data_IF_983359061981
#
_entry.id   IF_983359061981
#
_cell.length_a   1.000
_cell.length_b   1.000
_cell.length_c   1.000
_cell.angle_alpha   90.00
_cell.angle_beta   90.00
_cell.angle_gamma   90.00
#
_symmetry.space_group_name_H-M   'P 1'
#
loop_
_entity.id
_entity.type
_entity.pdbx_description
1 polymer ?
#
# COMPACT_ATOMS: atom_id res chain seq x y z
N UNK A 1 28.76 60.00 29.97
CA UNK A 1 27.88 59.10 29.93
C UNK A 1 27.07 59.23 28.79
N UNK A 2 27.29 58.94 27.53
CA UNK A 2 26.46 59.25 26.67
C UNK A 2 26.36 57.73 25.43
N UNK A 3 27.29 56.83 25.55
CA UNK A 3 27.72 55.58 24.59
C UNK A 3 26.86 54.41 24.66
N UNK A 4 26.36 54.05 26.43
CA UNK A 4 25.43 52.50 26.43
C UNK A 4 24.06 52.64 25.72
N UNK A 5 23.52 53.93 25.37
CA UNK A 5 21.62 54.29 25.45
C UNK A 5 22.00 54.21 23.33
N UNK A 6 22.93 54.18 22.88
CA UNK A 6 22.81 53.75 21.48
C UNK A 6 23.77 52.70 20.75
N UNK A 7 24.58 52.08 21.68
CA UNK A 7 24.72 50.38 21.05
C UNK A 7 23.66 49.84 21.92
N UNK A 8 22.91 50.13 23.13
CA UNK A 8 21.36 49.13 23.58
C UNK A 8 20.38 49.15 22.24
N UNK A 9 20.08 50.26 21.54
CA UNK A 9 19.15 50.69 20.48
C UNK A 9 19.51 49.91 19.74
N UNK A 10 20.81 49.66 18.89
CA UNK A 10 21.11 48.74 17.81
C UNK A 10 20.91 47.59 17.98
N UNK A 11 21.48 47.05 19.34
CA UNK A 11 21.02 45.73 19.29
C UNK A 11 19.90 45.23 19.55
N UNK A 12 18.46 45.92 20.56
CA UNK A 12 17.24 45.74 19.90
C UNK A 12 17.39 45.71 18.87
N UNK A 13 17.55 46.27 18.08
CA UNK A 13 16.77 46.69 16.49
C UNK A 13 17.57 45.37 15.85
N UNK A 14 19.02 44.39 16.03
CA UNK A 14 18.93 43.79 15.43
C UNK A 14 18.15 42.63 15.99
N UNK A 15 18.20 42.60 17.39
CA UNK A 15 17.40 41.59 17.53
C UNK A 15 16.32 41.06 16.86
N UNK A 16 14.96 42.64 16.70
CA UNK A 16 13.88 42.32 16.25
C UNK A 16 14.09 41.80 15.12
N UNK A 17 15.16 42.50 14.15
CA UNK A 17 15.31 42.13 12.83
C UNK A 17 15.64 40.16 12.55
N UNK A 18 16.03 39.61 13.31
CA UNK A 18 16.45 38.33 13.70
C UNK A 18 14.92 37.36 13.89
N UNK A 19 14.10 38.17 14.94
CA UNK A 19 13.24 37.36 14.80
C UNK A 19 12.14 37.92 14.11
N UNK A 20 11.67 38.86 13.10
CA UNK A 20 11.01 39.14 11.84
C UNK A 20 11.46 37.93 11.11
N UNK A 21 12.97 37.76 10.65
CA UNK A 21 13.11 36.62 9.76
C UNK A 21 12.67 35.03 10.06
N UNK A 22 13.35 34.61 11.20
CA UNK A 22 12.58 33.59 11.35
C UNK A 22 11.19 34.07 11.69
N UNK A 23 9.90 34.87 12.08
CA UNK A 23 8.93 34.05 11.66
C UNK A 23 8.01 34.15 10.47
N UNK A 24 9.22 35.39 9.51
CA UNK A 24 8.67 35.15 7.91
C UNK A 24 9.29 33.58 7.15
N UNK A 25 10.45 33.15 7.50
CA UNK A 25 11.30 31.83 7.78
C UNK A 25 9.81 30.48 8.01
N UNK A 26 9.35 30.69 9.36
CA UNK A 26 8.32 29.72 9.80
C UNK A 26 6.76 30.39 9.08
N UNK A 27 6.48 31.30 8.59
CA UNK A 27 5.11 31.07 7.87
C UNK A 27 5.61 30.85 6.45
N UNK A 28 6.42 31.12 5.51
CA UNK A 28 6.90 30.90 4.64
C UNK A 28 7.14 28.74 4.27
N UNK A 29 7.96 28.49 5.37
CA UNK A 29 8.10 27.05 4.95
C UNK A 29 6.55 26.26 5.66
N UNK A 30 5.88 26.97 6.51
CA UNK A 30 4.70 26.85 6.97
C UNK A 30 3.48 26.76 5.71
N UNK A 31 3.42 27.78 4.92
CA UNK A 31 2.81 27.48 3.38
C UNK A 31 3.05 26.88 2.33
N UNK A 32 4.72 26.14 2.49
CA UNK A 32 4.87 25.62 1.61
C UNK A 32 4.97 24.33 1.87
N UNK A 33 4.79 23.84 3.00
CA UNK A 33 4.19 22.40 3.48
C UNK A 33 2.78 22.55 3.25
N UNK A 34 1.85 23.60 3.44
CA UNK A 34 0.67 23.23 2.93
C UNK A 34 0.45 23.45 1.72
N UNK A 35 1.16 23.82 1.38
CA UNK A 35 1.20 23.79 -0.64
C UNK A 35 1.15 22.26 -0.85
N UNK A 36 2.55 21.96 -0.67
CA UNK A 36 2.96 20.82 -0.83
C UNK A 36 1.82 19.07 -0.58
N UNK A 37 1.27 19.40 0.75
CA UNK A 37 0.31 18.71 1.17
C UNK A 37 -0.95 18.95 0.37
N UNK A 38 -1.37 19.98 -0.17
CA UNK A 38 -2.74 20.43 -0.71
C UNK A 38 -2.33 20.05 -2.12
N UNK A 39 -1.41 19.74 -2.97
CA UNK A 39 -0.59 18.99 -4.29
C UNK A 39 -1.20 17.87 -4.23
N UNK A 40 -0.25 16.85 -3.39
CA UNK A 40 -0.33 15.45 -2.88
C UNK A 40 -2.19 15.15 -2.99
N UNK A 41 -3.28 15.99 -1.99
CA UNK A 41 -4.19 15.57 -1.90
C UNK A 41 -4.87 15.68 -3.49
N UNK A 42 -4.32 16.41 -4.46
CA UNK A 42 -5.23 16.59 -5.95
C UNK A 42 -4.45 15.30 -6.49
N UNK A 43 -3.67 14.69 -5.75
CA UNK A 43 -3.27 13.47 -6.54
C UNK A 43 -1.69 12.98 -6.58
N UNK A 44 -1.19 11.89 -6.57
CA UNK A 44 0.40 11.56 -6.55
C UNK A 44 0.54 10.34 -7.06
N UNK A 45 1.88 9.97 -7.52
CA UNK A 45 2.52 9.28 -8.06
C UNK A 45 3.72 8.67 -7.06
N UNK A 46 3.67 6.85 -6.83
CA UNK A 46 4.69 6.90 -5.81
C UNK A 46 5.02 5.22 -6.26
N UNK A 47 6.31 5.24 -5.81
CA UNK A 47 7.14 4.21 -6.08
C UNK A 47 7.37 3.33 -4.49
N UNK A 48 7.32 2.12 -4.09
CA UNK A 48 7.84 1.44 -2.92
C UNK A 48 8.19 0.38 -2.88
N UNK A 49 9.49 0.09 -2.28
CA UNK A 49 9.60 -1.34 -2.01
C UNK A 49 9.20 -1.59 -1.12
N UNK A 50 8.54 -3.00 -1.09
CA UNK A 50 8.00 -3.31 0.07
C UNK A 50 8.89 -5.17 0.91
N UNK A 51 8.74 -4.93 2.14
CA UNK A 51 9.55 -6.29 2.78
C UNK A 51 7.99 -6.46 4.19
N UNK A 52 7.97 -7.74 4.17
CA UNK A 52 6.78 -7.95 4.85
C UNK A 52 7.71 -9.18 5.83
N UNK A 53 7.50 -9.19 6.98
CA UNK A 53 7.81 -9.77 8.58
C UNK A 53 6.89 -10.35 9.43
N UNK A 54 7.05 -11.57 10.07
CA UNK A 54 6.40 -11.97 11.16
C UNK A 54 6.46 -11.15 12.03
N UNK A 55 5.64 -10.49 13.05
CA UNK A 55 5.61 -10.17 14.48
C UNK A 55 6.57 -11.10 15.54
N UNK A 56 6.46 -12.44 15.58
CA UNK A 56 6.63 -12.82 16.53
C UNK A 56 7.95 -13.59 15.57
N UNK A 57 9.24 -14.09 16.12
CA UNK A 57 9.96 -14.70 16.07
C UNK A 57 10.04 -16.29 16.16
N UNK A 58 9.36 -16.85 17.20
CA UNK A 58 8.93 -17.92 17.63
C UNK A 58 7.88 -18.58 17.53
N UNK A 59 6.51 -18.15 16.21
CA UNK A 59 5.77 -18.49 15.73
C UNK A 59 5.74 -18.28 14.15
N UNK A 60 5.28 -18.77 13.34
CA UNK A 60 5.31 -18.15 11.65
C UNK A 60 3.75 -17.96 11.47
N UNK A 61 3.04 -16.86 11.20
CA UNK A 61 1.60 -17.02 10.96
C UNK A 61 1.57 -17.59 9.79
N UNK A 62 -0.24 -18.04 9.40
CA UNK A 62 -0.30 -18.49 8.19
C UNK A 62 0.07 -17.80 7.00
N UNK A 63 -0.09 -16.82 7.30
CA UNK A 63 -0.43 -15.65 5.77
C UNK A 63 1.14 -15.10 5.47
N UNK A 64 2.29 -15.49 6.20
CA UNK A 64 3.55 -14.55 6.21
C UNK A 64 4.24 -16.03 5.25
N UNK A 65 3.84 -17.29 5.72
CA UNK A 65 4.26 -18.65 5.11
C UNK A 65 3.98 -19.05 4.04
N UNK A 66 2.55 -18.90 3.29
CA UNK A 66 1.87 -18.14 2.33
C UNK A 66 2.83 -17.70 1.39
N UNK A 67 2.94 -16.37 2.22
CA UNK A 67 3.78 -15.00 0.81
C UNK A 67 5.01 -15.63 1.17
N UNK A 68 5.63 -16.28 2.15
CA UNK A 68 7.28 -16.86 1.99
C UNK A 68 7.47 -18.29 0.88
N UNK A 69 6.39 -19.05 0.33
CA UNK A 69 5.83 -20.04 -0.26
C UNK A 69 6.30 -19.42 -1.58
N UNK A 70 5.38 -17.87 -1.95
CA UNK A 70 5.59 -18.02 -3.26
C UNK A 70 6.64 -16.71 -3.44
N UNK A 71 7.18 -16.43 -3.20
CA UNK A 71 8.42 -15.68 -2.80
C UNK A 71 7.55 -13.91 -2.85
N UNK A 72 6.40 -13.87 -2.25
CA UNK A 72 5.95 -12.64 -2.05
C UNK A 72 6.18 -11.45 -0.83
N UNK A 73 6.97 -12.62 -0.09
CA UNK A 73 7.49 -11.82 1.45
C UNK A 73 8.32 -9.78 1.04
N UNK A 74 8.75 -10.06 -0.43
CA UNK A 74 9.06 -8.54 -0.69
C UNK A 74 9.46 -8.88 -2.35
N UNK A 75 8.65 -7.32 -2.28
CA UNK A 75 8.41 -6.96 -3.69
C UNK A 75 8.54 -5.14 -3.96
N UNK A 76 7.72 -4.94 -4.83
CA UNK A 76 7.89 -3.11 -5.37
C UNK A 76 6.54 -3.25 -5.41
N UNK A 77 6.13 -1.93 -4.90
CA UNK A 77 4.58 -1.33 -5.59
C UNK A 77 4.85 -0.13 -6.22
N UNK A 78 4.12 -0.08 -7.60
CA UNK A 78 3.88 1.41 -8.01
C UNK A 78 2.22 1.75 -7.82
N UNK A 79 1.93 3.36 -7.65
CA UNK A 79 0.54 3.21 -7.52
C UNK A 79 0.47 4.93 -7.72
N UNK A 80 -0.83 5.32 -8.20
CA UNK A 80 -1.15 6.52 -8.51
C UNK A 80 -2.77 6.25 -7.83
N UNK A 81 -2.66 7.69 -6.88
CA UNK A 81 -3.82 8.09 -6.35
C UNK A 81 -4.41 9.52 -7.10
N UNK A 82 -5.85 9.38 -6.85
CA UNK A 82 -6.60 10.71 -7.15
C UNK A 82 -7.48 10.57 -6.09
N UNK A 83 -8.24 11.83 -6.19
CA UNK A 83 -9.03 11.92 -4.91
C UNK A 83 -10.29 10.94 -4.86
N UNK A 84 -10.13 9.84 -3.61
CA UNK A 84 -10.75 8.62 -3.75
C UNK A 84 -10.80 7.55 -4.66
N UNK A 85 -10.05 7.45 -5.46
CA UNK A 85 -9.79 6.49 -6.27
C UNK A 85 -7.87 6.42 -6.28
N UNK A 86 -7.42 4.81 -6.45
CA UNK A 86 -6.09 4.36 -5.94
C UNK A 86 -6.12 3.29 -6.99
N UNK A 87 -4.64 3.39 -7.80
CA UNK A 87 -4.55 2.16 -8.53
C UNK A 87 -3.27 1.68 -8.34
N UNK A 88 -2.77 0.69 -7.62
CA UNK A 88 -1.70 -0.19 -7.47
C UNK A 88 -1.59 -1.05 -8.33
N UNK A 89 0.11 -1.63 -8.28
CA UNK A 89 0.72 -2.18 -9.43
C UNK A 89 1.70 -2.89 -8.49
N UNK A 90 1.49 -4.52 -8.70
CA UNK A 90 2.51 -5.15 -7.57
C UNK A 90 3.35 -6.01 -8.56
N UNK A 91 4.79 -5.49 -7.75
CA UNK A 91 5.94 -6.62 -9.00
C UNK A 91 6.53 -7.52 -7.98
N UNK A 92 7.24 -8.38 -8.72
CA UNK A 92 8.34 -8.91 -7.68
C UNK A 92 9.75 -7.84 -7.36
N UNK A 93 9.90 -8.46 -6.22
CA UNK A 93 11.65 -7.52 -6.01
C UNK A 93 12.60 -7.23 -7.27
N UNK A 94 12.71 -5.83 -7.35
CA UNK A 94 13.51 -4.96 -8.62
C UNK A 94 12.80 -5.20 -9.67
N UNK A 95 11.17 -5.31 -9.70
CA UNK A 95 10.73 -4.87 -11.19
C UNK A 95 10.21 -3.65 -10.97
N UNK A 96 10.26 -3.06 -10.18
CA UNK A 96 10.02 -1.40 -10.74
C UNK A 96 11.02 -1.10 -11.49
N UNK A 97 11.96 -1.13 -11.55
CA UNK A 97 13.43 -0.71 -12.36
C UNK A 97 13.57 -1.51 -13.29
N UNK A 98 12.38 -2.65 -13.40
CA UNK A 98 12.33 -3.31 -15.21
C UNK A 98 11.42 -2.56 -15.54
N UNK A 99 10.03 -1.89 -15.06
CA UNK A 99 8.73 -1.34 -15.75
C UNK A 99 9.08 0.05 -16.57
N UNK A 100 10.56 0.89 -15.83
CA UNK A 100 10.53 2.03 -16.55
C UNK A 100 11.41 1.45 -17.96
N UNK A 101 11.39 0.71 -18.96
CA UNK A 101 12.14 0.08 -19.89
C UNK A 101 10.45 -0.33 -20.48
N UNK A 102 9.36 -0.04 -20.25
CA UNK A 102 7.85 -0.65 -21.44
C UNK A 102 7.42 -1.70 -20.73
N UNK A 103 8.13 -2.22 -19.40
CA UNK A 103 7.50 -3.39 -19.05
C UNK A 103 6.12 -3.46 -18.39
N UNK A 104 5.53 -4.54 -19.13
CA UNK A 104 4.09 -4.88 -18.14
C UNK A 104 4.48 -6.33 -17.48
N UNK A 105 5.56 -6.09 -16.68
CA UNK A 105 5.80 -7.29 -15.38
C UNK A 105 5.40 -7.10 -14.09
N UNK A 106 4.33 -6.82 -14.12
CA UNK A 106 3.42 -6.72 -12.53
C UNK A 106 3.12 -8.46 -11.82
N UNK A 107 2.93 -8.82 -11.37
CA UNK A 107 2.12 -9.76 -10.89
C UNK A 107 0.61 -9.77 -10.67
N UNK A 108 0.06 -8.25 -10.64
CA UNK A 108 -1.55 -8.00 -10.74
C UNK A 108 -1.78 -6.54 -10.13
N UNK A 109 -2.53 -6.57 -10.60
CA UNK A 109 -3.39 -4.70 -10.70
C UNK A 109 -4.44 -4.83 -9.84
N UNK A 110 -4.20 -3.43 -8.63
CA UNK A 110 -5.44 -3.29 -8.02
C UNK A 110 -5.99 -2.03 -8.16
N UNK A 111 -7.14 -1.82 -8.31
CA UNK A 111 -7.79 -0.46 -8.57
C UNK A 111 -8.81 -0.58 -7.44
N UNK A 112 -9.34 1.01 -6.60
CA UNK A 112 -9.98 1.19 -5.72
C UNK A 112 -10.80 2.69 -5.93
N UNK A 113 -11.78 2.45 -6.00
CA UNK A 113 -12.52 3.65 -5.79
C UNK A 113 -13.81 4.26 -4.70
N UNK A 114 -14.79 4.91 -4.40
CA UNK A 114 -15.40 5.03 -3.48
C UNK A 114 -16.87 3.74 -3.46
N UNK A 115 -17.33 2.98 -4.94
CA UNK A 115 -17.97 1.78 -5.32
C UNK A 115 -17.51 0.72 -4.92
N UNK A 116 -16.25 0.17 -5.53
CA UNK A 116 -15.73 -0.98 -5.21
C UNK A 116 -14.34 -1.03 -5.44
N UNK A 117 -13.52 -1.88 -5.20
CA UNK A 117 -12.52 -2.47 -5.58
C UNK A 117 -12.23 -4.00 -6.55
N UNK A 118 -11.09 -3.33 -7.56
CA UNK A 118 -11.14 -4.30 -8.43
C UNK A 118 -10.39 -4.85 -8.76
N UNK A 119 -9.84 -5.93 -8.60
CA UNK A 119 -8.43 -7.15 -8.86
C UNK A 119 -8.51 -8.17 -9.91
N UNK A 120 -7.21 -7.31 -10.67
CA UNK A 120 -6.48 -8.01 -11.75
C UNK A 120 -6.74 -9.73 -11.53
N UNK A 121 -7.51 -10.38 -11.66
CA UNK A 121 -6.96 -12.42 -11.38
C UNK A 121 -6.79 -12.29 -12.55
N UNK A 122 -7.02 -12.07 -13.80
CA UNK A 122 -6.10 -12.51 -15.47
C UNK A 122 -5.34 -12.35 -15.26
N UNK A 123 -4.16 -11.39 -14.76
CA UNK A 123 -2.86 -11.09 -14.39
C UNK A 123 -2.39 -11.76 -14.06
N UNK A 124 -2.67 -11.89 -12.37
CA UNK A 124 -2.56 -13.06 -11.13
C UNK A 124 -1.98 -14.00 -11.52
N UNK A 125 -3.56 -14.99 -12.20
CA UNK A 125 -3.36 -16.61 -13.27
C UNK A 125 -2.10 -16.54 -14.15
N UNK A 126 -2.05 -15.51 -15.27
CA UNK A 126 -0.63 -15.60 -16.00
C UNK A 126 0.60 -15.66 -15.08
N UNK A 127 0.75 -14.83 -14.93
CA UNK A 127 2.06 -14.34 -14.02
C UNK A 127 2.44 -15.46 -13.05
N UNK A 128 1.07 -16.47 -11.87
CA UNK A 128 1.90 -17.53 -11.33
C UNK A 128 1.81 -18.47 -12.64
N UNK A 129 1.06 -18.59 -13.95
CA UNK A 129 1.23 -19.83 -14.97
C UNK A 129 2.67 -20.11 -15.34
N UNK A 130 2.77 -18.65 -15.60
CA UNK A 130 4.55 -18.56 -16.20
C UNK A 130 5.62 -18.77 -15.79
N UNK A 131 5.56 -18.49 -14.26
CA UNK A 131 6.60 -18.89 -13.39
C UNK A 131 6.18 -20.17 -13.01
N UNK A 132 5.13 -21.45 -12.81
CA UNK A 132 5.06 -22.49 -13.23
C UNK A 132 5.44 -23.28 -14.67
N UNK A 133 5.35 -22.97 -15.76
CA UNK A 133 5.50 -23.39 -17.36
C UNK A 133 7.16 -23.06 -16.95
N UNK A 134 8.06 -22.04 -16.37
CA UNK A 134 9.39 -21.94 -16.24
C UNK A 134 9.70 -22.73 -16.01
N UNK A 135 9.79 -23.41 -14.15
CA UNK A 135 9.77 -24.08 -13.34
C UNK A 135 9.68 -25.34 -13.37
N UNK A 136 8.35 -25.73 -13.99
CA UNK A 136 7.53 -27.35 -13.98
C UNK A 136 7.44 -27.38 -15.87
N UNK A 137 8.09 -27.59 -16.99
CA UNK A 137 7.08 -26.82 -18.46
C UNK A 137 6.10 -27.79 -18.85
N UNK A 138 6.39 -29.41 -17.91
CA UNK A 138 5.20 -30.26 -18.55
C UNK A 138 3.77 -30.14 -17.66
N UNK A 139 4.03 -29.59 -16.07
CA UNK A 139 2.99 -28.72 -15.75
C UNK A 139 2.62 -27.92 -16.40
N UNK A 140 3.35 -26.69 -16.64
CA UNK A 140 2.89 -25.74 -17.25
C UNK A 140 1.97 -25.80 -18.65
N UNK A 141 2.34 -26.89 -19.29
CA UNK A 141 1.34 -27.31 -20.88
C UNK A 141 0.02 -27.81 -20.43
N UNK A 142 0.49 -28.33 -19.19
CA UNK A 142 -1.85 -29.04 -18.91
C UNK A 142 -2.53 -27.45 -18.27
N UNK A 143 -1.79 -26.36 -18.11
CA UNK A 143 -2.33 -25.00 -17.19
C UNK A 143 -3.20 -24.42 -18.31
N UNK A 144 -4.60 -24.13 -18.74
CA UNK A 144 -5.32 -23.57 -19.79
C UNK A 144 -4.86 -21.81 -19.82
N UNK A 145 -4.96 -21.36 -21.19
CA UNK A 145 -4.76 -19.93 -21.42
C UNK A 145 -6.06 -19.35 -20.57
N UNK A 146 -5.65 -18.00 -19.87
CA UNK A 146 -6.61 -17.16 -19.32
C UNK A 146 -7.68 -16.87 -20.49
N UNK A 147 -8.73 -17.17 -20.50
CA UNK A 147 -10.00 -16.19 -21.36
C UNK A 147 -11.12 -15.39 -20.97
N UNK A 148 -11.35 -15.66 -19.42
CA UNK A 148 -12.13 -14.85 -19.02
C UNK A 148 -11.95 -13.37 -19.29
N UNK A 149 -12.80 -12.09 -19.21
CA UNK A 149 -12.31 -10.95 -18.34
C UNK A 149 -11.38 -10.98 -17.59
N UNK A 150 -10.32 -9.89 -17.36
CA UNK A 150 -9.41 -9.56 -16.06
C UNK A 150 -9.74 -9.78 -14.93
N UNK A 151 -10.84 -8.74 -14.28
CA UNK A 151 -10.79 -8.15 -12.75
C UNK A 151 -12.36 -9.09 -12.58
N UNK A 152 -12.03 -9.06 -11.41
CA UNK A 152 -13.44 -9.39 -10.13
C UNK A 152 -13.62 -8.55 -9.29
N UNK A 153 -14.32 -8.14 -9.07
CA UNK A 153 -14.60 -6.81 -7.92
C UNK A 153 -14.68 -7.93 -6.46
N UNK A 154 -14.97 -6.98 -5.57
CA UNK A 154 -14.08 -7.42 -3.82
C UNK A 154 -15.94 -8.13 -3.31
N UNK A 155 -17.01 -7.98 -4.13
CA UNK A 155 -17.74 -8.97 -3.62
C UNK A 155 -18.17 -10.15 -4.35
N UNK A 156 -16.94 -9.96 -5.57
CA UNK A 156 -17.06 -11.33 -6.39
C UNK A 156 -15.84 -12.63 -6.02
N UNK A 157 -14.68 -11.70 -4.96
CA UNK A 157 -13.98 -11.72 -4.46
C UNK A 157 -14.55 -12.98 -3.07
N UNK A 158 -15.26 -12.14 -2.17
CA UNK A 158 -16.05 -12.69 -1.36
C UNK A 158 -16.87 -14.21 -1.54
N UNK A 159 -17.78 -13.78 -2.77
CA UNK A 159 -18.03 -14.86 -3.08
C UNK A 159 -17.35 -16.10 -3.49
N UNK A 160 -16.07 -15.80 -3.75
CA UNK A 160 -15.34 -16.79 -4.59
C UNK A 160 -14.65 -17.84 -3.68
N UNK A 161 -14.30 -16.98 -2.66
CA UNK A 161 -13.92 -17.12 -1.01
C UNK A 161 -14.54 -17.92 0.10
N UNK A 162 -16.03 -18.06 0.00
CA UNK A 162 -16.87 -17.96 0.49
C UNK A 162 -17.39 -17.34 2.05
N UNK A 163 -16.87 -16.02 1.68
CA UNK A 163 -16.58 -15.17 3.09
C UNK A 163 -17.62 -14.28 3.00
N UNK A 164 -18.36 -13.96 4.15
CA UNK A 164 -18.68 -12.56 4.05
C UNK A 164 -18.12 -11.26 3.27
N UNK A 165 -18.72 -10.05 2.86
CA UNK A 165 -18.02 -8.94 2.15
C UNK A 165 -17.00 -8.34 3.26
N UNK A 166 -17.74 -8.05 4.64
CA UNK A 166 -16.79 -7.16 5.28
C UNK A 166 -15.23 -8.03 5.79
N UNK A 167 -14.89 -9.25 5.26
CA UNK A 167 -13.69 -9.71 5.64
C UNK A 167 -12.64 -9.65 4.59
N UNK A 168 -13.44 -8.92 3.42
CA UNK A 168 -12.83 -8.82 2.49
C UNK A 168 -12.80 -7.04 1.78
N UNK A 169 -13.69 -6.02 2.42
CA UNK A 169 -13.76 -4.94 2.16
C UNK A 169 -12.46 -4.51 2.45
N UNK A 170 -11.84 -3.38 1.57
CA UNK A 170 -11.21 -2.34 1.42
C UNK A 170 -11.29 -1.19 0.84
N UNK A 171 -12.73 -0.80 0.40
CA UNK A 171 -13.73 0.25 0.35
C UNK A 171 -13.64 2.15 1.01
N UNK A 172 -12.64 1.64 2.33
CA UNK A 172 -13.06 3.16 3.20
C UNK A 172 -12.13 3.85 2.76
N UNK A 173 -11.94 4.43 1.90
CA UNK A 173 -10.87 5.15 1.51
C UNK A 173 -11.53 6.99 1.77
N UNK A 174 -12.79 6.92 2.35
CA UNK A 174 -13.46 8.28 2.64
C UNK A 174 -12.58 9.07 4.06
N UNK A 175 -11.66 7.96 4.78
CA UNK A 175 -11.01 8.54 5.95
C UNK A 175 -9.34 9.27 5.47
N UNK A 176 -9.42 8.68 4.38
CA UNK A 176 -7.69 8.91 4.41
C UNK A 176 -7.48 10.69 3.81
N UNK A 177 -8.24 11.27 4.34
CA UNK A 177 -7.55 12.88 4.44
C UNK A 177 -6.65 12.91 5.28
N UNK A 178 -5.37 13.19 4.73
CA UNK A 178 -4.30 13.24 5.18
C UNK A 178 -4.05 14.56 6.20
N UNK A 179 -4.63 14.79 7.43
CA UNK A 179 -4.57 15.77 8.12
C UNK A 179 -3.33 15.39 9.53
N UNK A 180 -1.95 15.97 8.73
CA UNK A 180 -1.11 15.43 9.72
C UNK A 180 -0.99 16.50 10.65
N UNK A 181 -1.58 15.65 11.87
CA UNK A 181 -1.92 16.65 12.89
C UNK A 181 -0.68 16.02 13.72
N UNK A 182 -0.23 17.53 14.77
CA UNK A 182 1.01 17.21 15.81
C UNK A 182 0.55 16.09 16.89
N UNK A 183 -0.59 15.53 16.62
CA UNK A 183 -1.61 14.58 17.90
C UNK A 183 -1.08 12.94 17.34
N UNK A 184 -0.68 13.26 15.99
CA UNK A 184 -0.65 11.58 15.63
C UNK A 184 0.84 11.19 15.69
N UNK A 185 2.14 12.25 16.00
CA UNK A 185 3.53 12.05 16.33
C UNK A 185 3.77 11.03 17.14
N UNK A 186 4.48 9.67 16.68
CA UNK A 186 5.08 8.77 17.53
C UNK A 186 6.35 8.18 17.03
N UNK A 187 7.62 8.06 17.88
CA UNK A 187 8.85 7.67 18.04
C UNK A 187 9.10 6.51 18.03
N UNK A 188 8.57 5.74 16.98
CA UNK A 188 9.26 4.43 16.74
C UNK A 188 10.65 3.93 16.89
N UNK A 189 11.22 2.83 17.40
CA UNK A 189 13.00 2.36 17.86
C UNK A 189 13.27 2.33 16.45
N UNK A 190 12.58 1.88 14.88
CA UNK A 190 12.65 1.84 13.99
C UNK A 190 13.06 3.22 12.78
N UNK A 191 12.78 4.33 13.85
CA UNK A 191 12.81 5.67 13.26
C UNK A 191 14.34 6.59 12.50
N UNK A 192 13.84 6.74 10.86
CA UNK A 192 15.28 7.32 10.88
C UNK A 192 15.34 8.41 11.13
N UNK A 193 16.87 8.99 11.08
CA UNK A 193 17.17 9.94 11.09
C UNK A 193 16.72 11.22 10.56
N UNK A 194 16.09 12.21 10.89
CA UNK A 194 15.31 13.26 10.24
C UNK A 194 14.46 13.16 9.80
N UNK A 195 13.61 12.29 9.77
CA UNK A 195 12.16 11.90 9.85
C UNK A 195 11.40 11.96 10.70
N UNK A 196 9.87 12.62 10.43
CA UNK A 196 8.54 12.62 11.31
C UNK A 196 7.50 11.74 10.96
N UNK A 197 7.89 10.75 12.08
CA UNK A 197 6.23 9.59 12.05
C UNK A 197 5.41 9.70 12.81
N UNK A 198 3.99 9.91 11.77
CA UNK A 198 2.75 9.73 11.92
C UNK A 198 2.08 8.62 12.17
N UNK A 199 1.24 8.26 13.39
CA UNK A 199 0.39 7.24 13.52
C UNK A 199 -0.91 7.52 12.60
N UNK A 200 -1.70 6.88 12.12
CA UNK A 200 -2.96 7.03 11.41
C UNK A 200 -4.05 6.57 12.78
N UNK A 201 -4.99 6.86 12.90
CA UNK A 201 -5.60 6.10 14.09
C UNK A 201 -6.10 5.21 13.29
N UNK A 202 -6.57 4.01 14.54
CA UNK A 202 -7.14 2.55 13.78
C UNK A 202 -8.06 2.51 14.97
N UNK A 203 -9.52 1.49 14.33
CA UNK A 203 -10.27 1.31 16.14
C UNK A 203 -10.30 0.00 16.09
N UNK A 204 -10.45 -0.58 17.47
CA UNK A 204 -10.15 -1.99 17.26
C UNK A 204 -8.83 -2.49 17.84
N UNK A 205 -9.01 -3.82 18.72
CA UNK A 205 -8.25 -4.03 19.70
C UNK A 205 -6.55 -5.08 18.63
N UNK A 206 -7.61 -5.57 17.65
CA UNK A 206 -6.50 -6.29 16.26
C UNK A 206 -6.91 -5.46 14.89
N UNK A 207 -6.98 -3.95 15.19
CA UNK A 207 -6.83 -2.85 13.90
C UNK A 207 -5.74 -2.91 13.48
N UNK A 208 -5.61 -3.00 11.86
CA UNK A 208 -3.80 -2.26 11.45
C UNK A 208 -3.84 -1.18 11.97
N UNK A 209 -2.28 -1.18 12.00
CA UNK A 209 -1.57 0.58 12.49
C UNK A 209 -0.97 1.11 11.17
N UNK A 210 -1.00 1.97 10.96
CA UNK A 210 -0.34 2.42 9.73
C UNK A 210 0.60 3.33 10.24
N UNK A 211 1.91 3.69 10.18
CA UNK A 211 2.73 4.70 10.60
C UNK A 211 3.54 5.14 9.31
N UNK A 212 3.49 6.58 8.97
CA UNK A 212 4.32 7.22 8.17
C UNK A 212 5.04 8.25 8.16
N UNK A 213 6.68 7.80 7.99
CA UNK A 213 7.40 8.64 8.21
C UNK A 213 8.09 9.69 7.07
N UNK A 214 8.04 10.72 7.47
CA UNK A 214 8.61 11.87 6.35
C UNK A 214 9.63 12.80 6.57
N UNK A 215 10.49 13.11 5.75
CA UNK A 215 11.47 13.58 6.12
C UNK A 215 11.16 15.28 5.95
N UNK A 216 10.74 16.11 6.51
CA UNK A 216 9.68 17.24 6.77
C UNK A 216 10.65 18.40 5.50
N UNK A 217 11.97 18.22 5.60
CA UNK A 217 12.68 18.84 5.02
C UNK A 217 12.61 18.75 3.33
N UNK A 218 12.52 17.69 2.79
CA UNK A 218 11.87 17.06 1.79
C UNK A 218 10.84 17.31 1.11
N UNK A 219 9.71 17.24 2.30
CA UNK A 219 8.39 18.05 2.20
C UNK A 219 8.54 19.64 1.99
N UNK A 220 9.55 20.04 2.06
CA UNK A 220 9.31 21.81 2.00
C UNK A 220 10.16 21.57 0.13
N UNK A 221 11.23 20.78 0.02
CA UNK A 221 12.35 21.43 -1.05
C UNK A 221 12.53 20.85 -2.37
N UNK A 222 12.41 19.07 -2.29
CA UNK A 222 12.04 18.22 -2.92
C UNK A 222 10.76 18.08 -3.76
N UNK A 223 11.08 17.96 -5.11
CA UNK A 223 9.70 17.57 -5.71
C UNK A 223 9.23 15.94 -5.70
N UNK A 224 10.39 14.94 -5.42
CA UNK A 224 10.02 13.91 -5.05
C UNK A 224 10.24 13.61 -3.46
N UNK A 225 9.26 12.99 -3.25
CA UNK A 225 9.37 12.64 -1.59
C UNK A 225 9.74 12.00 -1.01
N UNK A 226 10.53 11.66 -0.40
CA UNK A 226 10.95 10.18 0.62
C UNK A 226 10.04 9.87 1.33
N UNK A 227 9.86 8.36 1.28
CA UNK A 227 8.52 7.81 2.50
C UNK A 227 9.01 6.69 2.81
N UNK A 228 8.73 6.49 4.12
CA UNK A 228 8.79 5.11 4.89
C UNK A 228 7.99 5.23 5.46
N UNK A 229 7.02 3.67 5.46
CA UNK A 229 5.86 3.62 5.68
C UNK A 229 5.77 2.10 6.59
N UNK A 230 5.47 1.99 7.65
CA UNK A 230 4.80 0.97 8.33
C UNK A 230 3.49 0.27 8.72
N UNK A 231 3.13 -0.83 8.60
CA UNK A 231 2.05 -1.36 8.64
C UNK A 231 1.86 -2.58 9.46
N UNK A 232 1.46 -2.11 10.95
CA UNK A 232 1.21 -3.28 11.72
C UNK A 232 -0.07 -3.82 11.63
N UNK A 233 -0.47 -5.52 11.04
CA UNK A 233 -1.42 -6.18 11.43
C UNK A 233 -1.72 -7.27 12.04
N UNK A 234 -1.79 -7.06 13.33
CA UNK A 234 -1.69 -8.07 14.75
C UNK A 234 -2.97 -9.26 14.69
N UNK A 235 -4.36 -8.98 14.16
CA UNK A 235 -5.03 -10.05 13.22
C UNK A 235 -4.36 -11.38 12.37
N UNK A 236 -3.08 -10.88 11.39
CA UNK A 236 -2.45 -11.60 10.97
C UNK A 236 -1.45 -11.77 11.37
N UNK A 237 -0.33 -11.76 12.49
CA UNK A 237 0.28 -11.33 13.12
C UNK A 237 1.74 -10.83 12.08
N UNK A 238 1.40 -10.13 11.53
CA UNK A 238 2.76 -9.61 10.17
C UNK A 238 3.08 -8.17 10.30
N UNK A 239 4.05 -7.57 9.92
CA UNK A 239 4.27 -6.56 9.53
C UNK A 239 5.05 -6.35 8.43
N UNK A 240 4.18 -4.86 7.62
CA UNK A 240 4.89 -4.61 6.57
C UNK A 240 5.57 -3.06 6.53
N UNK A 241 7.30 -3.12 6.27
CA UNK A 241 7.77 -2.01 5.61
C UNK A 241 7.95 -1.41 4.76
N UNK A 242 7.81 -0.37 4.12
CA UNK A 242 7.76 -0.34 2.96
C UNK A 242 9.07 1.67 3.01
N UNK A 243 9.27 1.46 1.49
CA UNK A 243 10.16 2.80 1.29
C UNK A 243 10.55 2.92 0.12
N UNK A 244 9.88 4.18 -0.47
CA UNK A 244 10.70 4.61 -1.52
C UNK A 244 10.41 5.75 -1.83
N UNK A 245 9.48 6.88 -2.80
CA UNK A 245 9.26 8.22 -3.40
C UNK A 245 7.88 8.59 -3.41
N UNK A 246 7.56 9.58 -3.50
CA UNK A 246 6.42 9.57 -3.54
C UNK A 246 6.28 11.11 -4.09
N UNK A 247 5.94 11.53 -5.68
CA UNK A 247 5.35 12.90 -6.13
C UNK A 247 4.23 13.43 -6.50
N UNK A 248 3.80 14.14 -5.90
CA UNK A 248 2.64 15.13 -6.59
C UNK A 248 2.37 15.30 -7.62
N UNK A 249 0.97 15.02 -8.31
CA UNK A 249 0.85 14.66 -9.40
C UNK A 249 -1.11 15.05 -10.11
N UNK A 250 -1.19 15.11 -10.91
CA UNK A 250 -2.57 15.09 -10.98
C UNK A 250 -2.83 13.99 -11.94
N UNK A 251 -3.52 12.61 -11.84
CA UNK A 251 -3.74 11.64 -11.92
C UNK A 251 -5.27 11.26 -12.95
N UNK A 252 -5.81 10.97 -13.71
CA UNK A 252 -6.71 10.52 -14.29
C UNK A 252 -7.08 9.11 -14.43
N UNK A 253 -7.87 8.63 -13.20
CA UNK A 253 -8.48 7.10 -12.89
C UNK A 253 -9.31 6.67 -13.21
N UNK A 254 -10.03 5.34 -14.02
CA UNK A 254 -11.29 5.25 -14.14
C UNK A 254 -11.27 3.36 -14.13
N UNK A 255 -12.51 2.83 -13.65
CA UNK A 255 -12.60 1.98 -12.94
C UNK A 255 -12.23 1.03 -13.99
N UNK A 256 -11.60 -0.39 -13.81
CA UNK A 256 -12.01 -1.23 -14.92
C UNK A 256 -12.73 -1.62 -15.71
N UNK A 257 -13.61 -1.97 -16.75
CA UNK A 257 -14.75 -2.16 -18.05
C UNK A 257 -14.43 -3.45 -17.91
N UNK A 258 -13.62 -4.73 -17.78
CA UNK A 258 -13.02 -5.99 -18.18
C UNK A 258 -13.32 -6.72 -16.65
N UNK A 259 -14.67 -6.69 -16.50
CA UNK A 259 -15.00 -7.46 -15.12
C UNK A 259 -15.95 -8.48 -15.65
N UNK A 260 -15.74 -9.73 -14.79
CA UNK A 260 -16.16 -11.01 -15.08
C UNK A 260 -17.54 -10.87 -14.70
N UNK A 261 -18.30 -11.73 -15.31
CA UNK A 261 -19.82 -11.95 -15.19
C UNK A 261 -19.68 -12.37 -14.23
N UNK A 262 -21.14 -11.94 -13.68
CA UNK A 262 -21.60 -13.07 -12.01
C UNK A 262 -21.98 -14.36 -12.41
N UNK A 263 -22.64 -14.43 -13.77
CA UNK A 263 -22.51 -15.96 -14.25
C UNK A 263 -21.49 -16.93 -14.42
N UNK A 264 -20.23 -16.28 -14.31
CA UNK A 264 -19.23 -16.78 -14.29
C UNK A 264 -18.49 -16.78 -12.83
N UNK A 265 -18.94 -16.18 -12.22
CA UNK A 265 -17.94 -16.04 -10.80
C UNK A 265 -19.02 -17.26 -10.15
N UNK A 266 -20.26 -17.73 -10.48
CA UNK A 266 -21.11 -18.79 -9.46
C UNK A 266 -20.72 -20.03 -10.31
N UNK A 267 -20.26 -20.13 -11.28
CA UNK A 267 -19.70 -21.23 -12.25
C UNK A 267 -18.43 -21.57 -11.24
N UNK A 268 -17.77 -20.20 -10.60
CA UNK A 268 -16.27 -20.67 -10.29
C UNK A 268 -16.77 -21.08 -8.74
N UNK A 269 -17.67 -20.40 -8.10
CA UNK A 269 -17.96 -20.65 -6.78
C UNK A 269 -18.19 -22.21 -6.88
N UNK A 270 -19.56 -22.48 -7.89
CA UNK A 270 -19.86 -24.17 -7.78
C UNK A 270 -18.66 -24.85 -8.12
N UNK A 271 -17.82 -24.61 -8.76
CA UNK A 271 -16.25 -25.30 -8.91
C UNK A 271 -15.57 -25.53 -7.54
N UNK A 272 -15.69 -24.58 -7.03
CA UNK A 272 -14.94 -24.59 -5.61
C UNK A 272 -15.36 -25.35 -4.21
N UNK A 273 -16.71 -25.42 -4.75
CA UNK A 273 -18.15 -26.14 -3.50
C UNK A 273 -17.75 -28.00 -4.20
N UNK A 274 -17.81 -28.01 -4.98
CA UNK A 274 -17.73 -29.55 -5.71
C UNK A 274 -16.28 -30.05 -5.18
N UNK A 275 -15.10 -29.29 -5.66
CA UNK A 275 -13.68 -29.45 -4.98
C UNK A 275 -13.53 -29.89 -3.42
N UNK A 276 -14.09 -28.86 -2.51
CA UNK A 276 -14.23 -28.80 -1.02
C UNK A 276 -14.94 -30.38 -0.66
N UNK A 277 -16.56 -31.04 -1.36
CA UNK A 277 -17.23 -31.86 -1.25
C UNK A 277 -16.26 -33.50 -1.65
N UNK A 278 -15.16 -32.95 -2.44
CA UNK A 278 -14.35 -34.39 -2.83
C UNK A 278 -13.37 -34.48 -1.93
N UNK A 279 -13.02 -33.14 -1.40
CA UNK A 279 -11.77 -33.31 -0.37
C UNK A 279 -12.23 -34.03 0.97
N UNK A 280 -13.59 -33.66 1.32
CA UNK A 280 -14.23 -34.24 2.31
C UNK A 280 -14.44 -35.78 2.35
N UNK A 281 -14.89 -36.12 1.35
CA UNK A 281 -15.25 -37.54 1.03
C UNK A 281 -14.03 -38.37 0.74
N UNK A 282 -12.86 -37.56 0.19
CA UNK A 282 -11.11 -38.81 0.73
C UNK A 282 -10.89 -38.75 2.10
N UNK A 283 -10.90 -37.60 2.89
CA UNK A 283 -10.85 -37.22 4.54
C UNK A 283 -11.88 -38.29 5.06
N UNK A 284 -12.68 -38.59 4.69
CA UNK A 284 -14.04 -39.41 5.45
C UNK A 284 -13.51 -40.24 4.91
N UNK A 285 -13.22 -41.15 3.62
CA UNK A 285 -12.99 -42.58 3.42
C UNK A 285 -11.39 -42.87 4.17
N UNK A 286 -10.36 -41.97 3.93
CA UNK A 286 -9.15 -42.06 4.97
C UNK A 286 -9.46 -42.72 6.29
N UNK A 287 -10.36 -41.96 6.87
CA UNK A 287 -10.86 -42.07 8.61
C UNK A 287 -11.51 -43.51 8.51
N UNK A 288 -11.67 -43.68 7.69
CA UNK A 288 -12.48 -45.25 7.48
C UNK A 288 -11.90 -46.52 7.97
N UNK A 289 -10.70 -45.96 7.35
CA UNK A 289 -9.36 -47.58 6.81
C UNK A 289 -8.61 -47.21 7.47
N UNK A 290 -8.27 -45.92 8.16
CA UNK A 290 -7.80 -46.24 9.94
C UNK A 290 -7.96 -46.84 10.40
#
# INVERSE_FOLDING_TARGET
>A
MKSSKKRSRAVVTVAACILAVCLVATLVLFSLVNSKVRALQKGATFELSYNITAQDSASTPALYNILKQVGATSGDVAGLYSPGQLQLYLYPSGGLARAETGGTDFFTDLYIDANDTYFDAGRLYRTLRDSIADSAPLVGAFLPEWSLPNYITQAQLAKILGVPNTQVAMQEMSGYTMTLSRQCIVHPDYAKKGYTYYQFPSEGEDAAVLVVGLPLKSLLFDDTIPVDVHVEIPAHGVNAALSGTLEAGVNSLSAPVSVISDSDIDSIVQLRERLEQFADLINTALKRVQ
#
